data_IF_112953515721
#
_entry.id   IF_112953515721
#
_cell.length_a   1.000
_cell.length_b   1.000
_cell.length_c   1.000
_cell.angle_alpha   90.00
_cell.angle_beta   90.00
_cell.angle_gamma   90.00
#
_symmetry.space_group_name_H-M   'P 1'
#
loop_
_entity.id
_entity.type
_entity.pdbx_description
1 polymer ?
#
# COMPACT_ATOMS: atom_id res chain seq x y z
N UNK A 1 42.55 10.76 -21.08
CA UNK A 1 43.66 10.84 -21.49
C UNK A 1 44.05 11.62 -22.25
N UNK A 2 45.46 11.94 -22.32
CA UNK A 2 46.05 13.43 -23.26
C UNK A 2 46.40 13.34 -24.49
N UNK A 3 46.92 14.07 -25.38
CA UNK A 3 47.36 14.18 -26.23
C UNK A 3 49.08 14.00 -26.28
N UNK A 4 49.60 13.07 -26.73
CA UNK A 4 51.02 12.63 -26.30
C UNK A 4 51.05 11.49 -25.09
N UNK A 5 50.09 10.78 -24.57
CA UNK A 5 50.79 9.69 -22.88
C UNK A 5 50.75 8.68 -24.36
N UNK A 6 52.30 8.09 -23.66
CA UNK A 6 52.26 6.39 -24.06
C UNK A 6 51.28 5.70 -23.47
N UNK A 7 50.63 4.84 -24.27
CA UNK A 7 50.27 3.41 -23.43
C UNK A 7 51.03 1.78 -23.69
N UNK A 8 50.93 1.08 -22.44
CA UNK A 8 51.42 0.01 -22.78
C UNK A 8 50.22 -0.97 -23.46
N UNK A 9 50.88 -2.43 -24.44
CA UNK A 9 49.75 -3.27 -24.40
C UNK A 9 48.88 -3.58 -23.20
N UNK A 10 47.43 -3.42 -23.00
CA UNK A 10 46.43 -3.62 -22.04
C UNK A 10 45.90 -3.00 -21.46
N UNK A 11 46.87 -1.33 -21.94
CA UNK A 11 46.25 -0.21 -21.10
C UNK A 11 44.65 0.01 -20.64
N UNK A 12 43.99 0.12 -19.90
CA UNK A 12 42.02 0.34 -20.10
C UNK A 12 42.25 1.93 -21.06
N UNK A 13 41.60 1.87 -22.42
CA UNK A 13 41.61 3.34 -22.86
C UNK A 13 40.16 3.79 -22.26
N UNK A 14 38.88 3.08 -22.54
CA UNK A 14 37.90 3.75 -22.38
C UNK A 14 36.92 2.47 -21.97
N UNK A 15 35.64 2.99 -20.90
CA UNK A 15 34.97 2.02 -20.44
C UNK A 15 33.60 2.28 -21.36
N UNK A 16 33.00 1.45 -22.37
CA UNK A 16 31.86 1.20 -23.02
C UNK A 16 30.72 0.83 -22.40
N UNK A 17 29.76 1.63 -22.31
CA UNK A 17 28.60 1.26 -20.98
C UNK A 17 27.41 1.66 -21.86
N UNK A 18 26.72 0.43 -21.78
CA UNK A 18 25.08 0.49 -22.31
C UNK A 18 24.48 1.27 -21.57
N UNK A 19 23.67 1.97 -21.67
CA UNK A 19 22.68 3.44 -20.28
C UNK A 19 21.43 2.89 -20.89
N UNK A 20 21.06 2.45 -21.99
CA UNK A 20 19.15 2.00 -22.14
C UNK A 20 19.32 0.52 -23.21
N UNK A 21 18.88 0.09 -22.43
CA UNK A 21 18.40 -0.08 -21.34
C UNK A 21 18.96 -0.04 -19.75
N UNK A 22 18.90 0.87 -18.92
CA UNK A 22 19.34 0.70 -17.71
C UNK A 22 19.12 -0.74 -16.84
N UNK A 23 20.00 -1.02 -16.00
CA UNK A 23 19.95 -2.50 -14.69
C UNK A 23 20.25 -1.80 -13.54
N UNK A 24 18.66 -2.45 -12.57
CA UNK A 24 18.77 -1.35 -10.94
C UNK A 24 18.60 -3.02 -10.38
N UNK A 25 19.93 -3.10 -9.44
CA UNK A 25 20.09 -4.34 -8.55
C UNK A 25 19.88 -3.96 -7.49
N UNK A 26 18.51 -4.17 -6.88
CA UNK A 26 18.55 -4.05 -5.74
C UNK A 26 18.12 -5.22 -4.51
N UNK A 27 17.42 -5.14 -3.09
CA UNK A 27 17.46 -6.10 -2.38
C UNK A 27 16.54 -6.40 -1.28
N UNK A 28 16.38 -7.48 -1.24
CA UNK A 28 14.70 -8.21 -0.53
C UNK A 28 15.11 -9.07 0.37
N UNK A 29 14.41 -8.61 1.33
CA UNK A 29 14.56 -9.79 2.65
C UNK A 29 14.22 -11.20 2.06
N UNK A 30 14.45 -12.36 2.52
CA UNK A 30 14.21 -13.77 1.93
C UNK A 30 12.66 -13.98 2.07
N UNK A 31 11.95 -13.46 3.43
CA UNK A 31 10.83 -13.79 3.82
C UNK A 31 9.40 -13.01 2.36
N UNK A 32 10.50 -11.88 1.46
CA UNK A 32 9.39 -11.67 0.24
C UNK A 32 9.79 -12.09 -0.79
N UNK A 33 10.42 -13.29 -0.98
CA UNK A 33 10.97 -13.92 -2.15
C UNK A 33 9.46 -14.20 -2.49
N UNK A 34 8.74 -14.89 -1.67
CA UNK A 34 7.48 -16.25 -2.46
C UNK A 34 6.32 -14.72 -3.09
N UNK A 35 6.58 -13.52 -2.88
CA UNK A 35 5.79 -12.27 -3.62
C UNK A 35 6.70 -11.88 -4.69
N UNK A 36 7.61 -12.13 -5.12
CA UNK A 36 8.20 -11.39 -5.96
C UNK A 36 8.43 -12.15 -7.50
N UNK A 37 8.44 -12.34 -8.64
CA UNK A 37 8.48 -12.63 -9.99
C UNK A 37 9.04 -12.56 -10.68
N UNK A 38 9.91 -13.26 -11.71
CA UNK A 38 10.43 -12.29 -12.84
C UNK A 38 9.19 -11.85 -14.02
N UNK A 39 9.22 -11.16 -14.47
CA UNK A 39 8.75 -10.27 -14.91
C UNK A 39 7.62 -8.84 -14.59
N UNK A 40 7.63 -8.77 -13.16
CA UNK A 40 6.60 -7.92 -12.19
C UNK A 40 7.14 -6.71 -12.84
N UNK A 41 6.29 -5.95 -12.43
CA UNK A 41 6.67 -4.31 -12.48
C UNK A 41 7.31 -3.59 -11.19
N UNK A 42 8.24 -2.95 -11.81
CA UNK A 42 8.81 -2.50 -10.70
C UNK A 42 8.55 -0.37 -11.69
N UNK A 43 8.84 -0.47 -9.93
CA UNK A 43 8.06 1.46 -10.25
C UNK A 43 9.95 1.82 -9.18
N UNK A 44 10.53 2.60 -9.83
CA UNK A 44 11.74 3.17 -9.29
C UNK A 44 11.55 4.71 -9.35
N UNK A 45 11.96 5.51 -8.18
CA UNK A 45 12.10 6.81 -8.07
C UNK A 45 13.81 7.09 -7.45
N UNK A 46 14.40 8.61 -7.85
CA UNK A 46 15.46 9.01 -7.65
C UNK A 46 15.79 10.31 -6.59
N UNK A 47 16.68 10.60 -6.04
CA UNK A 47 16.45 11.71 -5.27
C UNK A 47 16.97 12.95 -5.91
N UNK A 48 17.20 12.81 -7.42
CA UNK A 48 18.15 13.88 -8.53
C UNK A 48 16.61 13.88 -9.43
N UNK A 49 15.78 13.58 -9.68
CA UNK A 49 14.43 13.84 -10.34
C UNK A 49 13.17 13.27 -9.49
N UNK A 50 12.98 14.36 -8.25
CA UNK A 50 11.38 13.95 -7.28
C UNK A 50 10.32 13.80 -8.02
N UNK A 51 10.34 14.21 -9.22
CA UNK A 51 8.61 14.20 -9.56
C UNK A 51 9.10 13.21 -11.12
N UNK A 52 9.80 12.44 -11.31
CA UNK A 52 9.51 11.39 -12.10
C UNK A 52 9.69 10.03 -11.70
N UNK A 53 8.90 9.47 -12.17
CA UNK A 53 8.81 8.34 -11.73
C UNK A 53 8.80 6.77 -13.08
N UNK A 54 9.69 6.17 -12.82
CA UNK A 54 10.50 5.28 -13.53
C UNK A 54 9.60 3.87 -13.15
N UNK A 55 9.16 3.52 -14.74
CA UNK A 55 8.83 2.43 -14.73
C UNK A 55 10.00 0.83 -15.66
N UNK A 56 9.69 -0.07 -14.62
CA UNK A 56 10.45 -1.04 -15.60
C UNK A 56 9.91 -2.78 -14.80
N UNK A 57 10.86 -3.96 -15.33
CA UNK A 57 10.36 -5.45 -14.80
C UNK A 57 11.50 -5.90 -14.33
N UNK A 58 11.25 -6.80 -13.33
CA UNK A 58 12.12 -7.65 -13.32
C UNK A 58 12.99 -8.71 -13.87
N UNK A 59 13.92 -8.27 -14.15
CA UNK A 59 14.53 -9.70 -14.98
C UNK A 59 15.21 -10.91 -14.70
N UNK A 60 15.56 -10.68 -13.52
CA UNK A 60 16.61 -11.54 -12.41
C UNK A 60 16.60 -11.55 -11.83
N UNK A 61 16.08 -12.94 -10.94
CA UNK A 61 16.34 -12.66 -9.49
C UNK A 61 17.43 -14.23 -8.83
N UNK A 62 18.13 -13.88 -7.83
CA UNK A 62 19.58 -14.56 -8.02
C UNK A 62 19.27 -15.58 -7.29
N UNK A 63 19.58 -16.48 -7.37
CA UNK A 63 18.97 -18.05 -6.80
C UNK A 63 19.61 -17.97 -5.01
N UNK A 64 20.92 -17.14 -5.07
CA UNK A 64 22.16 -16.82 -3.88
C UNK A 64 21.68 -16.06 -2.95
N UNK A 65 21.37 -16.55 -1.94
CA UNK A 65 20.62 -15.58 -0.51
C UNK A 65 22.30 -15.49 0.36
N UNK A 66 22.47 -14.13 0.40
CA UNK A 66 23.53 -13.95 1.24
C UNK A 66 23.18 -14.00 2.57
N UNK A 67 23.85 -14.98 3.07
CA UNK A 67 24.29 -15.48 4.81
C UNK A 67 24.58 -14.94 5.67
N UNK A 68 24.49 -13.52 5.50
CA UNK A 68 25.09 -12.19 6.58
C UNK A 68 23.65 -11.42 6.92
N UNK A 69 23.53 -11.38 5.67
CA UNK A 69 22.06 -10.11 5.59
C UNK A 69 20.65 -10.81 5.08
N UNK A 70 20.85 -12.14 4.76
CA UNK A 70 19.54 -12.92 4.44
C UNK A 70 18.69 -12.23 3.51
N UNK A 71 19.29 -11.43 2.71
CA UNK A 71 18.65 -10.88 1.77
C UNK A 71 19.03 -11.60 0.45
N UNK A 72 18.19 -11.35 -0.73
CA UNK A 72 18.14 -12.23 -2.02
C UNK A 72 18.52 -10.77 -2.94
N UNK A 73 19.41 -10.56 -4.10
CA UNK A 73 19.72 -9.60 -4.39
C UNK A 73 18.54 -10.06 -6.26
N UNK A 74 17.81 -8.59 -6.86
CA UNK A 74 17.00 -8.87 -7.55
C UNK A 74 17.60 -7.75 -8.64
N UNK A 75 17.40 -7.82 -9.91
CA UNK A 75 18.16 -7.26 -11.08
C UNK A 75 16.58 -6.79 -11.78
N UNK A 76 16.58 -5.59 -12.21
CA UNK A 76 15.38 -4.81 -12.59
C UNK A 76 15.85 -4.08 -13.95
N UNK A 77 15.28 -4.33 -15.30
CA UNK A 77 15.48 -3.72 -16.36
C UNK A 77 14.15 -2.58 -16.31
N UNK A 78 15.01 -1.08 -16.34
CA UNK A 78 14.31 -0.15 -16.53
C UNK A 78 14.75 1.20 -18.14
N UNK A 79 13.91 0.98 -18.76
CA UNK A 79 14.09 2.03 -20.05
C UNK A 79 14.51 3.23 -19.52
N UNK A 80 15.75 3.41 -20.14
CA UNK A 80 16.23 4.70 -19.94
C UNK A 80 16.31 5.94 -21.23
N UNK A 81 15.06 5.54 -22.87
CA UNK A 81 15.27 6.68 -23.34
C UNK A 81 15.99 7.90 -23.33
N UNK A 82 15.45 8.68 -21.90
CA UNK A 82 15.90 9.97 -22.29
C UNK A 82 17.72 10.29 -21.49
N UNK A 83 18.13 9.26 -21.49
CA UNK A 83 19.77 9.11 -20.49
C UNK A 83 19.81 9.97 -19.31
N UNK A 84 18.02 9.34 -18.11
CA UNK A 84 18.29 10.71 -17.30
C UNK A 84 19.19 9.80 -16.17
N UNK A 85 18.86 8.87 -16.29
CA UNK A 85 19.18 7.38 -15.15
C UNK A 85 20.77 7.23 -15.43
N UNK A 86 21.84 7.12 -14.63
CA UNK A 86 23.26 6.83 -14.97
C UNK A 86 23.58 5.48 -14.04
N UNK A 87 24.86 4.82 -14.43
CA UNK A 87 25.32 4.20 -13.66
C UNK A 87 26.22 4.56 -12.26
N UNK A 88 25.53 3.87 -10.86
CA UNK A 88 26.13 4.34 -9.51
C UNK A 88 25.25 5.53 -8.99
N UNK A 89 24.04 5.72 -9.60
CA UNK A 89 23.14 6.84 -8.70
C UNK A 89 22.18 5.94 -7.98
N UNK A 90 21.72 6.18 -6.88
CA UNK A 90 20.87 5.46 -5.78
C UNK A 90 19.35 5.74 -6.33
N UNK A 91 19.27 4.49 -5.81
CA UNK A 91 17.33 4.56 -6.08
C UNK A 91 16.33 3.90 -5.41
N UNK A 92 15.08 4.35 -5.07
CA UNK A 92 14.12 3.62 -4.39
C UNK A 92 13.48 3.08 -5.26
N UNK A 93 13.18 1.49 -5.17
CA UNK A 93 12.51 0.58 -5.79
C UNK A 93 11.38 -0.06 -4.82
N UNK A 94 10.06 0.31 -5.31
CA UNK A 94 8.83 0.00 -4.88
C UNK A 94 8.67 -1.73 -6.09
N UNK A 95 8.21 -3.04 -5.36
CA UNK A 95 8.20 -3.47 -6.25
C UNK A 95 6.37 -4.46 -5.87
N UNK A 96 6.05 -3.98 -7.55
CA UNK A 96 4.33 -4.04 -6.96
C UNK A 96 4.03 -5.36 -7.47
N UNK A 97 3.42 -5.91 -5.92
CA UNK A 97 3.23 -7.19 -5.65
C UNK A 97 2.07 -7.81 -6.26
N UNK A 98 2.01 -7.78 -8.01
CA UNK A 98 1.01 -7.89 -9.37
C UNK A 98 -0.78 -8.75 -8.52
N UNK A 99 -1.51 -8.79 -7.09
CA UNK A 99 -2.23 -8.65 -6.68
C UNK A 99 -3.41 -7.79 -6.62
N UNK A 100 -3.96 -7.18 -7.20
CA UNK A 100 -4.90 -6.08 -6.84
C UNK A 100 -6.01 -6.52 -5.54
N UNK A 101 -5.35 -6.85 -3.94
CA UNK A 101 -6.73 -7.30 -3.65
C UNK A 101 -7.69 -6.34 -3.54
N UNK A 102 -8.71 -6.63 -3.85
CA UNK A 102 -9.74 -5.06 -3.22
C UNK A 102 -10.05 -5.72 -2.04
N UNK A 103 -10.56 -4.72 -1.30
CA UNK A 103 -10.98 -4.94 0.33
C UNK A 103 -11.99 -3.99 0.67
N UNK A 104 -12.83 -4.11 1.39
CA UNK A 104 -13.88 -3.33 2.13
C UNK A 104 -12.72 -2.46 2.73
N UNK A 105 -12.95 -0.93 2.98
CA UNK A 105 -11.90 0.18 3.47
C UNK A 105 -12.79 0.48 4.71
N UNK A 106 -12.77 0.61 6.16
CA UNK A 106 -13.54 1.21 6.75
C UNK A 106 -12.60 2.63 7.09
N UNK A 107 -12.88 3.62 7.59
CA UNK A 107 -12.17 4.61 8.74
C UNK A 107 -11.67 4.10 10.04
N UNK A 108 -10.59 4.12 10.34
CA UNK A 108 -10.05 3.52 11.46
C UNK A 108 -10.37 4.41 12.92
N UNK A 109 -11.48 4.77 12.17
CA UNK A 109 -12.40 5.51 13.80
C UNK A 109 -13.78 4.76 13.77
N UNK A 110 -14.18 3.95 12.83
CA UNK A 110 -15.14 3.37 13.00
C UNK A 110 -14.95 1.99 13.58
N UNK A 111 -13.64 1.36 14.05
CA UNK A 111 -13.42 0.44 14.28
C UNK A 111 -12.94 0.33 15.74
N UNK A 112 -13.65 -0.40 16.58
CA UNK A 112 -13.39 -0.68 17.88
C UNK A 112 -12.41 -1.60 17.86
N UNK A 113 -11.16 -1.43 18.53
CA UNK A 113 -10.19 -2.63 18.92
C UNK A 113 -10.13 -2.91 20.00
N UNK A 114 -10.24 -4.18 20.31
CA UNK A 114 -10.29 -4.83 21.27
C UNK A 114 -9.18 -6.20 21.63
N UNK A 115 -9.12 -6.37 22.66
CA UNK A 115 -7.70 -8.14 23.26
C UNK A 115 -9.06 -8.95 22.40
N UNK A 116 -10.51 -9.59 22.62
CA UNK A 116 -11.34 -9.80 22.26
C UNK A 116 -11.58 -10.46 20.97
N UNK A 117 -10.98 -9.20 20.09
CA UNK A 117 -11.65 -8.99 18.25
C UNK A 117 -12.19 -7.57 18.36
N UNK A 118 -11.84 -7.44 16.98
CA UNK A 118 -12.03 -5.46 16.52
C UNK A 118 -13.65 -5.74 16.08
N UNK A 119 -13.97 -4.81 16.58
CA UNK A 119 -15.82 -4.71 16.34
C UNK A 119 -16.05 -3.68 15.59
N UNK A 120 -17.20 -3.19 14.63
CA UNK A 120 -17.93 -2.38 14.11
C UNK A 120 -19.15 -2.12 14.69
N UNK A 121 -20.01 -1.50 14.46
CA UNK A 121 -21.21 -1.04 14.67
C UNK A 121 -21.98 -1.19 12.97
N UNK A 122 -22.87 -1.81 12.70
CA UNK A 122 -23.51 -2.23 11.45
C UNK A 122 -25.17 -0.99 11.73
N UNK A 123 -25.33 -0.24 11.22
CA UNK A 123 -26.70 0.44 11.49
C UNK A 123 -27.82 -0.65 10.43
N UNK A 124 -28.90 -1.33 11.26
CA UNK A 124 -29.91 -2.20 11.16
C UNK A 124 -31.06 -1.75 11.29
N UNK A 125 -32.41 -1.82 10.47
CA UNK A 125 -33.43 -1.33 10.97
C UNK A 125 -33.95 -2.66 12.20
N UNK A 126 -35.36 -2.07 12.69
CA UNK A 126 -35.63 -3.01 13.81
C UNK A 126 -36.22 -3.93 13.55
N UNK A 127 -36.31 -5.24 13.47
CA UNK A 127 -37.38 -5.94 13.26
C UNK A 127 -38.66 -5.96 13.84
N UNK A 128 -38.55 -5.00 14.95
CA UNK A 128 -40.02 -4.82 15.25
C UNK A 128 -41.28 -4.16 14.83
N UNK A 129 -42.22 -4.30 14.44
CA UNK A 129 -42.98 -3.84 13.89
C UNK A 129 -43.82 -2.38 14.39
N UNK A 130 -43.66 -2.95 15.79
CA UNK A 130 -44.24 -1.28 16.76
C UNK A 130 -42.87 -0.26 16.90
N UNK A 131 -41.76 -0.69 16.63
CA UNK A 131 -40.66 0.22 16.65
C UNK A 131 -40.87 1.04 15.40
N UNK A 132 -41.38 2.04 15.40
CA UNK A 132 -41.18 3.12 14.31
C UNK A 132 -40.42 4.88 14.93
N UNK A 133 -39.90 5.09 13.75
CA UNK A 133 -39.18 6.94 14.26
C UNK A 133 -41.02 7.65 14.02
N UNK A 134 -40.64 8.84 14.12
CA UNK A 134 -41.74 10.05 14.18
C UNK A 134 -42.10 9.81 12.85
N UNK A 135 -41.69 9.29 11.97
CA UNK A 135 -42.16 9.56 10.43
C UNK A 135 -42.39 8.53 9.97
N UNK A 136 -42.78 7.12 11.03
CA UNK A 136 -43.32 5.86 10.52
C UNK A 136 -42.52 4.85 9.59
N UNK A 137 -41.03 5.36 9.78
CA UNK A 137 -40.34 4.01 9.30
C UNK A 137 -39.75 3.27 10.31
N UNK A 138 -38.83 2.29 10.17
CA UNK A 138 -38.82 1.45 11.09
C UNK A 138 -37.57 2.56 11.27
N UNK A 139 -37.56 2.14 13.04
CA UNK A 139 -36.10 2.62 13.92
C UNK A 139 -34.99 1.98 13.47
N UNK A 140 -33.56 2.77 13.21
CA UNK A 140 -32.38 2.44 13.36
C UNK A 140 -31.63 1.94 14.13
N UNK A 141 -31.67 0.96 14.38
CA UNK A 141 -30.09 0.39 15.77
C UNK A 141 -29.14 -0.17 15.48
N UNK A 142 -28.38 0.58 16.15
CA UNK A 142 -26.63 -0.22 16.47
C UNK A 142 -26.61 -1.79 16.46
N UNK A 143 -26.25 -2.21 15.69
CA UNK A 143 -26.09 -4.05 15.79
C UNK A 143 -24.18 -3.95 16.05
N UNK A 144 -23.52 -4.34 17.08
CA UNK A 144 -22.10 -4.95 16.82
C UNK A 144 -22.28 -6.10 16.29
N UNK A 145 -20.47 -5.90 15.32
CA UNK A 145 -20.26 -7.02 14.54
C UNK A 145 -18.94 -7.06 14.78
N UNK A 146 -18.45 -8.59 14.74
CA UNK A 146 -17.44 -8.67 15.04
C UNK A 146 -16.03 -8.88 13.56
N UNK A 147 -15.61 -8.33 12.97
CA UNK A 147 -14.60 -8.00 11.84
C UNK A 147 -13.14 -8.66 12.41
N UNK A 148 -12.72 -9.18 11.32
CA UNK A 148 -11.02 -8.98 11.13
C UNK A 148 -10.20 -7.78 10.13
N UNK A 149 -10.29 -7.52 10.85
CA UNK A 149 -8.96 -6.25 9.59
C UNK A 149 -7.66 -6.43 9.51
N UNK A 150 -7.34 -6.09 8.43
CA UNK A 150 -6.39 -6.60 7.37
C UNK A 150 -5.03 -5.16 7.43
N UNK A 151 -4.71 -5.07 6.11
CA UNK A 151 -3.59 -4.19 6.20
C UNK A 151 -4.01 -2.61 6.22
N UNK A 152 -3.69 -1.53 7.02
CA UNK A 152 -3.93 -0.12 7.14
C UNK A 152 -3.39 0.73 6.11
N UNK A 153 -3.39 1.33 5.31
CA UNK A 153 -3.15 2.62 4.18
C UNK A 153 -3.81 3.65 4.47
N UNK A 154 -3.20 4.65 5.01
CA UNK A 154 -4.08 5.99 6.17
C UNK A 154 -4.73 6.09 6.83
N UNK A 155 -5.76 6.75 6.72
CA UNK A 155 -6.96 6.58 7.48
C UNK A 155 -7.69 5.28 7.55
N UNK A 156 -7.46 4.68 6.19
CA UNK A 156 -8.15 3.60 6.01
C UNK A 156 -7.77 1.85 6.22
N UNK A 157 -8.10 1.02 6.68
CA UNK A 157 -8.24 -0.33 7.33
C UNK A 157 -8.87 -1.20 6.23
N UNK A 158 -8.22 -2.08 6.04
CA UNK A 158 -9.10 -3.26 5.14
C UNK A 158 -9.83 -4.16 6.41
N UNK A 159 -10.90 -4.68 5.63
CA UNK A 159 -11.76 -5.75 6.26
C UNK A 159 -11.31 -6.46 5.95
N UNK A 160 -11.16 -7.56 6.34
CA UNK A 160 -10.91 -9.31 5.64
C UNK A 160 -12.66 -9.63 5.82
N UNK A 161 -13.23 -9.45 6.85
CA UNK A 161 -14.17 -10.43 6.82
C UNK A 161 -14.89 -9.99 8.30
N UNK A 162 -16.32 -10.42 8.17
CA UNK A 162 -17.32 -10.02 9.25
C UNK A 162 -18.58 -8.68 8.86
N UNK A 163 -18.37 -8.10 7.57
CA UNK A 163 -18.91 -7.29 7.03
C UNK A 163 -19.45 -7.57 5.27
N UNK A 164 -20.25 -7.52 4.72
CA UNK A 164 -20.60 -7.23 3.42
C UNK A 164 -19.74 -6.27 2.70
N UNK A 165 -19.97 -5.74 1.42
CA UNK A 165 -19.80 -4.57 0.58
C UNK A 165 -21.50 -4.06 0.24
N UNK A 166 -22.14 -2.44 1.09
CA UNK A 166 -22.65 -1.83 0.51
C UNK A 166 -23.27 -1.95 2.25
N UNK A 167 -22.59 -2.89 3.32
CA UNK A 167 -23.31 -2.67 5.03
C UNK A 167 -22.78 -0.90 4.89
N UNK A 168 -24.22 -0.21 5.68
CA UNK A 168 -23.82 0.64 6.53
C UNK A 168 -23.20 1.02 7.82
N UNK A 169 -22.20 1.50 8.13
CA UNK A 169 -21.40 1.24 9.02
C UNK A 169 -21.54 2.57 10.36
N UNK A 170 -21.68 2.38 11.30
CA UNK A 170 -20.73 3.85 12.23
C UNK A 170 -19.42 4.33 12.17
N UNK A 171 -19.23 5.34 11.28
CA UNK A 171 -18.04 6.34 11.34
C UNK A 171 -17.89 6.69 12.28
N UNK A 172 -18.57 7.36 13.47
CA UNK A 172 -18.05 8.09 14.30
C UNK A 172 -18.89 7.70 15.83
N UNK A 173 -18.33 8.46 16.88
CA UNK A 173 -19.37 8.26 17.96
C UNK A 173 -19.83 7.17 18.69
N UNK A 174 -19.41 5.99 18.25
CA UNK A 174 -19.47 4.13 18.56
C UNK A 174 -18.90 4.05 19.96
N UNK A 175 -17.86 5.45 20.75
CA UNK A 175 -17.75 4.09 21.88
C UNK A 175 -18.57 4.84 22.74
N UNK A 176 -19.81 5.08 22.64
CA UNK A 176 -21.28 5.46 23.36
C UNK A 176 -22.23 4.65 23.22
N UNK A 177 -22.20 3.86 21.75
CA UNK A 177 -22.80 2.66 21.52
C UNK A 177 -22.91 1.30 22.29
N UNK A 178 -24.20 0.54 22.09
CA UNK A 178 -24.41 -0.91 22.88
C UNK A 178 -24.99 -1.56 21.71
N UNK A 179 -25.07 -2.48 21.49
CA UNK A 179 -25.91 -3.69 20.76
C UNK A 179 -27.41 -3.40 20.93
N UNK A 180 -27.92 -3.08 19.98
CA UNK A 180 -29.55 -2.36 20.09
C UNK A 180 -29.74 -1.21 20.19
N UNK A 181 -29.24 -0.32 20.30
CA UNK A 181 -29.24 1.38 20.60
C UNK A 181 -29.65 1.72 19.39
N UNK A 182 -30.58 2.53 20.10
CA UNK A 182 -31.50 3.35 19.08
C UNK A 182 -30.76 4.53 17.91
N UNK A 183 -30.61 4.55 16.61
CA UNK A 183 -29.47 5.53 15.86
C UNK A 183 -30.41 6.83 15.13
N UNK A 184 -29.81 7.94 15.61
CA UNK A 184 -30.31 8.89 14.39
C UNK A 184 -28.91 9.02 13.34
N UNK A 185 -29.01 8.82 11.89
CA UNK A 185 -27.86 9.14 10.95
C UNK A 185 -27.77 11.08 10.73
N UNK A 186 -26.82 11.24 11.04
CA UNK A 186 -26.42 12.34 10.77
C UNK A 186 -25.16 12.55 10.64
N UNK A 187 -25.02 13.26 8.90
CA UNK A 187 -23.61 12.59 8.16
C UNK A 187 -22.89 14.25 7.80
N UNK A 188 -23.13 15.29 8.30
CA UNK A 188 -23.13 16.55 8.50
C UNK A 188 -21.57 16.30 8.58
N UNK A 189 -20.66 15.71 9.30
CA UNK A 189 -19.34 15.49 9.61
C UNK A 189 -18.99 14.26 9.37
N UNK A 190 -17.99 14.07 8.52
CA UNK A 190 -17.30 12.61 8.32
C UNK A 190 -15.97 12.87 8.73
N UNK A 191 -15.57 11.29 9.43
CA UNK A 191 -13.98 11.50 9.76
C UNK A 191 -13.72 11.25 8.37
N UNK A 192 -12.00 11.43 8.04
CA UNK A 192 -11.05 11.09 7.04
C UNK A 192 -11.42 10.01 7.56
N UNK A 193 -11.27 9.62 5.11
CA UNK A 193 -11.17 8.09 4.76
C UNK A 193 -9.80 8.58 3.73
N UNK A 194 -9.03 9.32 4.21
CA UNK A 194 -8.04 9.13 2.71
C UNK A 194 -7.23 8.01 2.77
N UNK A 195 -6.40 7.35 1.68
CA UNK A 195 -5.33 6.07 2.05
C UNK A 195 -4.44 6.97 1.86
N UNK A 196 -3.69 8.45 1.80
CA UNK A 196 -3.00 9.01 1.95
C UNK A 196 -3.32 10.29 2.26
N UNK A 197 -3.47 10.23 3.93
CA UNK A 197 -4.01 11.55 4.47
C UNK A 197 -2.75 12.81 4.41
N UNK A 198 -3.33 13.70 3.92
CA UNK A 198 -1.89 14.77 3.72
C UNK A 198 -2.02 15.98 6.04
N UNK A 199 -0.83 15.69 6.15
CA UNK A 199 -0.15 16.61 7.57
C UNK A 199 -1.19 17.81 7.51
N UNK A 200 -2.23 18.00 8.56
CA UNK A 200 -2.44 19.20 8.50
C UNK A 200 -1.60 20.04 9.00
N UNK A 201 -0.64 20.88 9.06
CA UNK A 201 0.02 21.87 9.46
C UNK A 201 -1.01 22.98 10.26
N UNK A 202 -1.04 23.25 11.81
CA UNK A 202 -1.42 23.39 12.72
C UNK A 202 -0.74 24.75 12.81
#
# INVERSE_FOLDING_TARGET
MNPGQYLNPADKLVTLQTIDPIYVDFYLPQQQLPQVAIGQMVTLTTDTYKDVVFTGKINAINPKIDTNTRNVQVEATIPNAKRQLLPGMFANVRVNSGEENRYITLPQTAITFNPYGDTVFVVKPSDKQEDKDEKGNARLLAQQVFVTTGPTRGDQVAILKGIDPGTEVVTSGQVKLKNGTPLIVDNKVQPSNSPNPKPQEQ
#
